data_IF_277394724973
#
_entry.id   IF_277394724973
#
_cell.length_a   1.000
_cell.length_b   1.000
_cell.length_c   1.000
_cell.angle_alpha   90.00
_cell.angle_beta   90.00
_cell.angle_gamma   90.00
#
_symmetry.space_group_name_H-M   'P 1'
#
loop_
_entity.id
_entity.type
_entity.pdbx_description
1 polymer ?
#
# COMPACT_ATOMS: atom_id res chain seq x y z
N UNK A 1 12.69 3.70 43.85
CA UNK A 1 11.78 4.37 43.45
C UNK A 1 12.57 4.50 41.92
N UNK A 2 13.30 4.71 41.29
CA UNK A 2 14.03 4.99 40.33
C UNK A 2 14.16 3.88 39.44
N UNK A 3 14.48 3.01 39.80
CA UNK A 3 14.62 1.88 39.09
C UNK A 3 13.08 1.17 38.74
N UNK A 4 11.59 1.79 39.17
CA UNK A 4 10.38 1.28 38.91
C UNK A 4 10.00 2.05 37.82
N UNK A 5 10.66 3.53 37.79
CA UNK A 5 10.20 4.36 36.53
C UNK A 5 11.03 3.94 35.62
N UNK A 6 11.87 3.63 35.73
CA UNK A 6 12.95 3.11 34.41
C UNK A 6 12.52 1.92 33.47
N UNK A 7 12.01 1.23 34.91
CA UNK A 7 11.37 -0.14 34.48
C UNK A 7 10.02 -0.16 33.14
N UNK A 8 9.07 0.88 33.89
CA UNK A 8 8.11 1.54 33.15
C UNK A 8 7.97 2.43 31.73
N UNK A 9 9.26 3.24 31.37
CA UNK A 9 9.53 3.70 30.50
C UNK A 9 10.15 2.99 29.69
N UNK A 10 11.01 1.45 30.05
CA UNK A 10 11.35 1.12 29.02
C UNK A 10 10.41 -0.36 28.66
N UNK A 11 9.52 -0.32 29.54
CA UNK A 11 8.15 -1.21 28.81
C UNK A 11 7.08 -0.41 27.83
N UNK A 12 6.62 0.99 28.15
CA UNK A 12 6.35 1.71 27.22
C UNK A 12 7.11 1.65 25.88
N UNK A 13 8.37 2.22 25.88
CA UNK A 13 9.44 1.87 24.91
C UNK A 13 8.96 0.85 24.06
N UNK A 14 9.37 -0.42 24.71
CA UNK A 14 9.09 -1.82 23.70
C UNK A 14 7.48 -1.99 23.29
N UNK A 15 6.79 -1.29 24.39
CA UNK A 15 5.05 -1.28 23.59
C UNK A 15 4.56 -0.77 22.30
N UNK A 16 5.36 0.54 22.09
CA UNK A 16 5.73 1.48 21.31
C UNK A 16 6.17 1.24 19.81
N UNK A 17 7.34 0.40 20.24
CA UNK A 17 8.24 -0.47 19.05
C UNK A 17 7.37 -1.24 18.44
N UNK A 18 6.39 -2.25 19.14
CA UNK A 18 6.10 -3.33 18.85
C UNK A 18 4.78 -2.86 17.76
N UNK A 19 4.11 -1.93 18.41
CA UNK A 19 3.06 -1.73 17.91
C UNK A 19 2.94 -0.78 16.08
N UNK A 20 4.62 -0.37 16.39
CA UNK A 20 4.75 0.33 15.18
C UNK A 20 5.37 -0.77 13.79
N UNK A 21 5.78 -2.11 14.51
CA UNK A 21 6.25 -3.28 13.71
C UNK A 21 4.87 -3.87 13.21
N UNK A 22 3.71 -4.14 14.11
CA UNK A 22 2.61 -4.48 13.94
C UNK A 22 1.99 -3.68 12.68
N UNK A 23 1.68 -2.24 12.55
CA UNK A 23 1.02 -1.70 11.85
C UNK A 23 1.96 -1.69 10.39
N UNK A 24 2.97 -1.85 10.20
CA UNK A 24 3.51 -1.50 9.30
C UNK A 24 3.38 -3.09 8.66
N UNK A 25 3.63 -4.16 9.29
CA UNK A 25 2.99 -4.90 8.62
C UNK A 25 1.87 -5.81 8.29
N UNK A 26 0.32 -5.12 8.88
CA UNK A 26 -0.85 -4.64 8.36
C UNK A 26 -0.55 -4.38 6.71
N UNK A 27 -0.15 -3.13 7.00
CA UNK A 27 0.12 -2.08 6.00
C UNK A 27 0.52 -3.36 4.59
N UNK A 28 1.93 -3.62 4.92
CA UNK A 28 2.24 -4.17 3.71
C UNK A 28 1.23 -5.50 3.40
N UNK A 29 0.27 -5.87 3.92
CA UNK A 29 -0.68 -7.01 3.84
C UNK A 29 -1.50 -6.47 2.51
N UNK A 30 -1.88 -5.21 3.07
CA UNK A 30 -2.88 -4.50 2.44
C UNK A 30 -2.86 -3.75 1.58
N UNK A 31 -1.40 -3.28 1.18
CA UNK A 31 -0.92 -3.18 -0.56
C UNK A 31 -1.03 -4.61 -1.10
N UNK A 32 -0.09 -5.71 -0.74
CA UNK A 32 -0.18 -6.62 -1.73
C UNK A 32 -1.62 -7.45 -1.69
N UNK A 33 -2.67 -7.15 -0.93
CA UNK A 33 -4.47 -7.32 -1.12
C UNK A 33 -4.72 -6.73 -2.56
N UNK A 34 -4.41 -5.59 -2.39
CA UNK A 34 -5.07 -4.03 -3.79
C UNK A 34 -4.30 -4.39 -4.93
N UNK A 35 -3.10 -5.50 -4.66
CA UNK A 35 -2.05 -5.34 -5.83
C UNK A 35 -2.69 -6.59 -6.23
N UNK A 36 -2.66 -7.54 -5.30
CA UNK A 36 -3.36 -9.30 -6.06
C UNK A 36 -4.95 -8.73 -6.99
N UNK A 37 -5.90 -7.83 -5.63
CA UNK A 37 -7.01 -8.27 -6.81
C UNK A 37 -6.79 -7.37 -7.90
N UNK A 38 -6.03 -6.20 -7.97
CA UNK A 38 -6.39 -5.72 -9.42
C UNK A 38 -5.25 -6.80 -10.52
N UNK A 39 -4.39 -7.82 -10.30
CA UNK A 39 -3.67 -9.04 -10.80
C UNK A 39 -4.43 -9.82 -11.37
N UNK A 40 -5.78 -10.56 -10.41
CA UNK A 40 -6.52 -11.00 -10.62
C UNK A 40 -7.97 -10.31 -11.95
N UNK A 41 -8.17 -9.43 -11.41
CA UNK A 41 -8.97 -8.18 -12.57
C UNK A 41 -8.85 -8.38 -13.86
N UNK A 42 -7.30 -8.10 -14.02
CA UNK A 42 -6.78 -7.41 -15.39
C UNK A 42 -5.82 -8.32 -15.74
N UNK A 43 -5.41 -9.78 -15.14
CA UNK A 43 -4.24 -10.71 -15.56
C UNK A 43 -3.13 -9.73 -15.42
N UNK A 44 -2.46 -9.51 -14.14
CA UNK A 44 -1.20 -9.11 -14.27
C UNK A 44 -0.77 -10.44 -14.30
N UNK A 45 0.81 -10.11 -14.83
CA UNK A 45 2.15 -11.04 -14.48
C UNK A 45 2.84 -10.07 -13.03
N UNK A 46 3.50 -11.48 -12.65
CA UNK A 46 4.26 -11.28 -11.55
C UNK A 46 5.14 -10.28 -11.58
N UNK A 47 5.86 -9.52 -12.42
CA UNK A 47 6.61 -8.36 -12.47
C UNK A 47 5.78 -7.17 -12.31
N UNK A 48 4.47 -6.78 -13.19
CA UNK A 48 3.56 -6.41 -12.94
C UNK A 48 2.96 -5.98 -11.20
N UNK A 49 2.72 -7.06 -10.55
CA UNK A 49 2.33 -6.91 -9.43
C UNK A 49 3.05 -6.44 -8.36
N UNK A 50 4.70 -6.81 -8.97
CA UNK A 50 5.78 -6.20 -7.86
C UNK A 50 5.82 -4.81 -7.92
N UNK A 51 5.90 -4.23 -9.15
CA UNK A 51 6.10 -2.68 -9.39
C UNK A 51 4.50 -2.06 -8.69
N UNK A 52 3.48 -2.50 -9.04
CA UNK A 52 2.48 -2.17 -8.51
C UNK A 52 2.40 -2.15 -7.30
N UNK A 53 2.77 -2.97 -6.58
CA UNK A 53 3.19 -2.66 -4.79
C UNK A 53 3.99 -2.48 -4.45
N UNK A 54 5.37 -2.04 -5.04
CA UNK A 54 6.08 -0.72 -4.93
C UNK A 54 5.85 0.51 -4.95
N UNK A 55 4.66 0.84 -6.00
CA UNK A 55 3.70 2.46 -6.15
C UNK A 55 2.74 2.27 -5.35
N UNK A 56 1.92 1.39 -5.08
CA UNK A 56 0.98 1.51 -3.92
C UNK A 56 1.66 2.09 -2.48
N UNK A 57 2.90 1.55 -2.17
CA UNK A 57 3.89 1.82 -0.98
C UNK A 57 4.13 3.42 -1.14
N UNK A 58 4.99 3.52 -2.70
CA UNK A 58 4.51 4.99 -2.38
C UNK A 58 3.18 5.93 -2.24
N UNK A 59 2.66 5.61 -2.80
CA UNK A 59 1.08 6.33 -2.61
C UNK A 59 0.59 6.89 -1.45
N UNK A 60 1.03 5.45 -0.33
CA UNK A 60 0.62 5.71 0.82
C UNK A 60 1.18 7.03 1.20
N UNK A 61 2.25 7.39 1.63
CA UNK A 61 3.28 8.94 1.69
C UNK A 61 2.99 10.05 0.72
N UNK A 62 2.01 9.91 -0.10
CA UNK A 62 2.06 10.60 -1.75
C UNK A 62 1.30 11.46 -1.07
N UNK A 63 1.93 12.80 -1.84
CA UNK A 63 1.01 14.41 -1.67
C UNK A 63 0.37 14.34 -2.86
N UNK A 64 -0.69 14.86 -2.88
CA UNK A 64 -1.85 15.34 -4.49
C UNK A 64 -1.33 15.49 -5.28
N UNK A 65 0.05 15.85 -5.13
CA UNK A 65 0.67 16.34 -6.80
C UNK A 65 1.51 14.91 -7.19
N UNK A 66 2.03 14.15 -6.55
CA UNK A 66 2.82 13.22 -6.58
C UNK A 66 1.61 11.46 -7.23
N UNK A 67 0.42 12.01 -6.47
CA UNK A 67 -0.74 11.07 -6.64
C UNK A 67 -0.94 10.92 -8.21
N UNK A 68 -1.26 11.64 -8.77
CA UNK A 68 -1.44 11.80 -10.41
C UNK A 68 0.04 11.47 -11.38
N UNK A 69 0.84 11.29 -10.55
CA UNK A 69 2.25 10.71 -11.37
C UNK A 69 2.24 9.08 -11.11
N UNK A 70 1.93 8.77 -9.74
CA UNK A 70 1.82 7.22 -9.57
C UNK A 70 1.32 6.59 -10.08
N UNK A 71 -0.47 7.23 -10.25
CA UNK A 71 -1.81 6.82 -11.25
C UNK A 71 -1.39 6.54 -12.57
N UNK A 72 -0.99 7.24 -13.04
CA UNK A 72 -0.12 7.34 -14.40
C UNK A 72 1.11 6.55 -14.97
N UNK A 73 2.07 5.78 -13.76
CA UNK A 73 3.25 5.19 -13.49
C UNK A 73 2.66 3.32 -13.59
N UNK A 74 1.61 3.59 -12.89
CA UNK A 74 0.39 2.26 -12.97
C UNK A 74 -0.30 1.59 -14.46
N UNK A 75 -0.85 2.70 -14.80
CA UNK A 75 -1.60 2.94 -16.57
C UNK A 75 0.15 2.98 -17.52
N UNK A 76 1.22 2.87 -17.40
CA UNK A 76 2.53 3.15 -18.19
C UNK A 76 2.86 1.61 -17.76
N UNK A 77 2.57 0.87 -16.89
CA UNK A 77 3.10 -0.83 -16.70
C UNK A 77 1.88 -2.07 -16.74
N UNK A 78 0.88 -1.16 -17.71
CA UNK A 78 -0.09 -2.43 -18.54
C UNK A 78 -0.15 -2.31 -19.88
N UNK A 79 -0.17 -3.59 -20.57
CA UNK A 79 -0.57 -4.16 -22.15
C UNK A 79 -1.94 -3.45 -22.09
N UNK A 80 -2.06 -3.19 -23.65
CA UNK A 80 -3.58 -2.82 -24.53
C UNK A 80 -4.68 -3.48 -23.72
N UNK A 81 -4.83 -4.51 -23.66
CA UNK A 81 -5.60 -5.51 -23.35
C UNK A 81 -5.88 -5.61 -21.87
N UNK A 82 -4.82 -5.05 -21.03
CA UNK A 82 -5.24 -4.76 -19.74
C UNK A 82 -5.72 -3.41 -19.23
N UNK A 83 -5.28 -2.51 -20.07
CA UNK A 83 -5.28 -1.09 -20.18
C UNK A 83 -7.01 -1.04 -20.73
N UNK A 84 -7.49 -1.87 -21.37
CA UNK A 84 -9.19 -2.09 -21.44
C UNK A 84 -9.66 -2.64 -20.22
N UNK A 85 -9.34 -3.27 -19.65
CA UNK A 85 -9.99 -3.94 -18.67
C UNK A 85 -9.82 -2.94 -17.39
N UNK A 86 -8.74 -2.43 -17.18
CA UNK A 86 -8.44 -1.55 -16.07
C UNK A 86 -9.01 0.15 -16.15
N UNK A 87 -9.30 0.30 -17.67
CA UNK A 87 -10.32 1.37 -17.82
C UNK A 87 -11.66 1.21 -16.50
N UNK A 88 -12.41 -0.19 -16.86
CA UNK A 88 -13.51 -0.66 -16.37
C UNK A 88 -13.75 -0.36 -14.92
N UNK A 89 -12.45 -0.71 -13.96
CA UNK A 89 -12.43 -0.90 -12.91
C UNK A 89 -11.70 0.42 -12.04
N UNK A 90 -10.84 1.43 -13.03
CA UNK A 90 -10.00 2.15 -12.12
C UNK A 90 -10.86 3.18 -10.91
N UNK A 91 -12.07 3.33 -11.80
CA UNK A 91 -12.59 4.49 -10.36
C UNK A 91 -12.91 3.85 -9.07
N UNK A 92 -13.53 1.99 -8.86
CA UNK A 92 -13.74 1.67 -8.27
C UNK A 92 -12.68 1.05 -7.38
N UNK A 93 -11.11 0.71 -8.35
CA UNK A 93 -10.17 0.03 -7.36
C UNK A 93 -9.58 1.32 -6.56
N UNK A 94 -9.31 2.33 -7.69
CA UNK A 94 -8.80 3.97 -6.89
C UNK A 94 -9.50 4.19 -5.55
N UNK A 95 -11.19 4.42 -5.69
CA UNK A 95 -11.67 4.66 -4.56
C UNK A 95 -11.40 3.35 -3.18
N UNK A 96 -11.22 2.25 -3.55
CA UNK A 96 -10.61 1.34 -2.25
C UNK A 96 -9.26 1.36 -1.83
N UNK A 97 -8.41 2.23 -2.94
CA UNK A 97 -6.95 2.35 -2.53
C UNK A 97 -6.94 3.25 -1.76
N UNK A 98 -7.18 4.62 -1.88
CA UNK A 98 -8.22 6.04 -0.98
C UNK A 98 -8.39 5.45 0.20
N UNK A 99 -9.38 4.60 0.73
CA UNK A 99 -10.02 4.46 1.60
C UNK A 99 -9.12 3.19 2.47
N UNK A 100 -8.29 2.18 1.75
CA UNK A 100 -7.19 1.90 2.71
C UNK A 100 -5.57 2.49 2.81
N UNK A 101 -5.47 3.15 2.03
CA UNK A 101 -3.78 3.77 2.28
C UNK A 101 -3.93 5.48 2.64
N UNK A 102 -5.23 5.88 2.77
CA UNK A 102 -5.45 7.46 2.96
C UNK A 102 -5.94 7.76 4.10
#
# INVERSE_FOLDING_TARGET
>A
MYSRIVKLILLMFFLAVTVNIAQEKAMSETIDKLADKLKQKILLNDNQLKEISLILADYKTADETQVKSLQKKIEGLLEPRQKAKYQIIKNDWWKEVNELLK
#
